data_IF_086794943894
#
_entry.id   IF_086794943894
#
_cell.length_a   1.000
_cell.length_b   1.000
_cell.length_c   1.000
_cell.angle_alpha   90.00
_cell.angle_beta   90.00
_cell.angle_gamma   90.00
#
_symmetry.space_group_name_H-M   'P 1'
#
loop_
_entity.id
_entity.type
_entity.pdbx_description
1 polymer ?
#
# COMPACT_ATOMS: atom_id res chain seq x y z
N UNK A 1 -40.15 0.76 1.57
CA UNK A 1 -39.01 0.15 0.30
C UNK A 1 -38.19 -0.37 1.53
N UNK A 2 -37.75 -1.48 1.44
CA UNK A 2 -36.46 -1.29 2.40
C UNK A 2 -35.32 -0.99 1.92
N UNK A 3 -34.39 -0.40 2.95
CA UNK A 3 -33.29 -0.45 1.95
C UNK A 3 -32.52 -1.19 1.20
N UNK A 4 -32.35 -2.89 1.40
CA UNK A 4 -32.10 -3.36 0.74
C UNK A 4 -32.72 -3.91 -0.82
N UNK A 5 -33.91 -4.16 -0.49
CA UNK A 5 -34.80 -3.47 -2.31
C UNK A 5 -34.20 -2.61 -2.82
N UNK A 6 -34.19 -1.06 -2.65
CA UNK A 6 -33.92 -0.12 -2.87
C UNK A 6 -32.01 -0.38 -3.92
N UNK A 7 -31.38 -0.73 -2.90
CA UNK A 7 -29.85 -1.35 -3.34
C UNK A 7 -29.74 -2.35 -4.45
N UNK A 8 -30.97 -3.76 -4.30
CA UNK A 8 -30.82 -4.78 -5.26
C UNK A 8 -31.60 -3.65 -6.67
N UNK A 9 -32.76 -2.89 -6.67
CA UNK A 9 -33.07 -2.29 -8.10
C UNK A 9 -32.00 -1.11 -8.58
N UNK A 10 -31.20 -0.92 -7.95
CA UNK A 10 -30.18 0.18 -8.40
C UNK A 10 -28.90 -0.54 -9.03
N UNK A 11 -28.15 -1.32 -8.13
CA UNK A 11 -27.93 -2.62 -8.94
C UNK A 11 -28.26 -3.07 -10.04
N UNK A 12 -29.78 -3.29 -9.68
CA UNK A 12 -29.72 -4.16 -11.11
C UNK A 12 -30.19 -3.27 -12.62
N UNK A 13 -29.80 -1.96 -12.29
CA UNK A 13 -30.63 -0.75 -13.42
C UNK A 13 -29.18 -0.88 -14.53
N UNK A 14 -29.85 -0.80 -15.86
CA UNK A 14 -28.96 -0.69 -16.49
C UNK A 14 -27.71 0.65 -16.71
N UNK A 15 -28.22 1.14 -16.33
CA UNK A 15 -27.35 2.73 -16.07
C UNK A 15 -26.73 2.77 -14.85
N UNK A 16 -26.59 1.70 -14.36
CA UNK A 16 -25.10 1.59 -13.39
C UNK A 16 -24.13 1.04 -14.17
N UNK A 17 -24.15 0.11 -15.18
CA UNK A 17 -23.79 -0.43 -15.98
C UNK A 17 -22.74 -0.25 -16.76
N UNK A 18 -23.02 0.98 -17.80
CA UNK A 18 -22.93 1.78 -18.86
C UNK A 18 -22.37 3.06 -19.29
N UNK A 19 -21.60 3.32 -19.79
CA UNK A 19 -20.82 4.74 -19.78
C UNK A 19 -19.45 4.75 -19.45
N UNK A 20 -19.06 6.17 -18.61
CA UNK A 20 -17.99 6.66 -18.31
C UNK A 20 -18.07 6.29 -16.54
N UNK A 21 -19.42 6.63 -16.32
CA UNK A 21 -20.04 6.33 -14.66
C UNK A 21 -20.00 5.19 -14.13
N UNK A 22 -20.07 4.07 -15.05
CA UNK A 22 -20.48 3.01 -14.66
C UNK A 22 -19.63 1.78 -13.98
N UNK A 23 -20.37 1.24 -13.44
CA UNK A 23 -19.44 0.11 -12.40
C UNK A 23 -18.16 -0.91 -12.65
N UNK A 24 -17.92 -0.79 -14.39
CA UNK A 24 -16.93 -1.38 -14.40
C UNK A 24 -16.04 -1.28 -15.02
N UNK A 25 -16.37 1.17 -15.40
CA UNK A 25 -15.21 1.67 -15.23
C UNK A 25 -14.56 2.08 -13.54
N UNK A 26 -15.76 2.24 -13.10
CA UNK A 26 -14.79 2.75 -11.70
C UNK A 26 -14.17 1.44 -11.19
N UNK A 27 -14.64 0.32 -11.38
CA UNK A 27 -13.84 -0.78 -10.78
C UNK A 27 -12.32 -0.74 -11.28
N UNK A 28 -12.25 -0.33 -13.03
CA UNK A 28 -10.77 -0.30 -13.67
C UNK A 28 -9.88 0.70 -13.15
N UNK A 29 -10.77 1.91 -12.86
CA UNK A 29 -10.07 3.22 -12.17
C UNK A 29 -9.57 2.92 -10.92
N UNK A 30 -10.21 2.10 -10.13
CA UNK A 30 -9.85 2.10 -8.65
C UNK A 30 -8.68 1.06 -8.73
N UNK A 31 -8.85 0.21 -9.65
CA UNK A 31 -7.54 -1.17 -9.43
C UNK A 31 -6.61 -0.23 -10.46
N UNK A 32 -6.72 0.46 -10.83
CA UNK A 32 -5.94 1.37 -11.72
C UNK A 32 -4.84 2.19 -10.33
N UNK A 33 -5.72 3.13 -9.97
CA UNK A 33 -5.45 3.78 -9.08
C UNK A 33 -4.29 3.14 -7.57
N UNK A 34 -5.07 1.83 -7.13
CA UNK A 34 -4.12 0.86 -6.27
C UNK A 34 -3.34 0.56 -6.76
N UNK A 35 -3.49 0.16 -8.13
CA UNK A 35 -2.09 -0.72 -8.34
C UNK A 35 -0.85 0.50 -8.10
N UNK A 36 -1.57 1.43 -9.32
CA UNK A 36 -0.08 2.60 -9.31
C UNK A 36 0.31 2.89 -8.04
N UNK A 37 -0.53 3.52 -7.20
CA UNK A 37 -0.13 3.93 -5.54
C UNK A 37 0.93 2.28 -4.85
N UNK A 38 0.57 1.16 -4.79
CA UNK A 38 1.23 0.07 -4.61
C UNK A 38 2.59 -0.25 -5.36
N UNK A 39 2.68 0.02 -6.50
CA UNK A 39 3.93 0.00 -7.19
C UNK A 39 4.76 1.52 -7.00
N UNK A 40 4.50 2.74 -6.48
CA UNK A 40 5.17 3.64 -6.31
C UNK A 40 5.56 2.89 -4.76
N UNK A 41 4.62 2.87 -3.89
CA UNK A 41 4.93 2.71 -2.25
C UNK A 41 6.11 1.44 -2.77
N UNK A 42 5.86 0.41 -3.12
CA UNK A 42 6.86 -0.70 -3.29
C UNK A 42 8.10 0.10 -3.77
N UNK A 43 7.74 0.52 -4.65
CA UNK A 43 9.56 1.03 -5.33
C UNK A 43 10.31 1.68 -4.39
N UNK A 44 9.51 2.53 -3.18
CA UNK A 44 9.97 3.19 -2.40
C UNK A 44 10.11 1.99 -1.03
N UNK A 45 9.35 1.15 -0.51
CA UNK A 45 9.56 1.00 1.07
C UNK A 45 10.55 -0.45 0.50
N UNK A 46 10.36 -1.16 -0.39
CA UNK A 46 11.21 -2.23 -0.54
C UNK A 46 12.73 -1.82 -0.72
N UNK A 47 13.12 -1.82 -1.26
CA UNK A 47 14.72 -0.78 -1.14
C UNK A 47 14.75 -0.96 0.37
N UNK A 48 14.36 0.20 0.83
CA UNK A 48 14.18 0.89 2.03
C UNK A 48 14.35 -1.07 3.41
N UNK A 49 13.57 -1.22 2.96
CA UNK A 49 12.94 -2.06 3.87
C UNK A 49 14.22 -3.43 3.85
N UNK A 50 14.52 -3.50 2.67
CA UNK A 50 15.39 -4.45 2.67
C UNK A 50 17.12 -3.81 2.88
N UNK A 51 17.22 -2.75 2.48
CA UNK A 51 18.69 -1.97 3.34
C UNK A 51 18.69 -2.36 4.79
N UNK A 52 17.78 -1.96 5.61
CA UNK A 52 17.71 -1.73 6.87
C UNK A 52 17.53 -2.98 7.19
N UNK A 53 16.99 -4.21 6.88
CA UNK A 53 16.92 -5.40 7.27
C UNK A 53 18.53 -6.27 7.11
N UNK A 54 18.57 -6.27 5.81
CA UNK A 54 20.18 -6.22 5.55
C UNK A 54 21.44 -5.38 6.59
N UNK A 55 21.30 -4.53 6.69
CA UNK A 55 22.65 -4.11 7.62
C UNK A 55 22.10 -4.16 8.89
N UNK A 56 20.91 -3.93 9.76
CA UNK A 56 20.64 -4.35 10.91
C UNK A 56 20.61 -3.18 11.49
N UNK A 57 20.55 -2.25 10.66
CA UNK A 57 20.66 -0.73 11.67
C UNK A 57 19.45 -0.44 11.41
N UNK A 58 18.75 0.56 11.75
CA UNK A 58 17.28 1.22 11.85
C UNK A 58 16.04 0.37 12.48
N UNK A 59 16.13 -1.10 13.22
CA UNK A 59 15.39 -1.74 13.51
C UNK A 59 14.55 -0.73 14.29
N UNK A 60 15.20 0.27 15.11
CA UNK A 60 14.10 1.06 16.42
C UNK A 60 13.15 1.92 15.22
N UNK A 61 13.41 1.87 14.53
CA UNK A 61 13.17 3.29 12.93
C UNK A 61 11.51 2.71 12.65
N UNK A 62 12.03 1.50 12.13
CA UNK A 62 10.98 0.14 11.75
C UNK A 62 9.94 -0.05 12.48
N UNK A 63 10.68 -0.29 13.87
CA UNK A 63 9.24 -0.10 14.92
C UNK A 63 8.13 1.09 15.63
N UNK A 64 9.05 2.44 15.21
CA UNK A 64 8.71 3.09 15.50
C UNK A 64 7.63 3.35 14.47
N UNK A 65 8.03 3.76 13.11
CA UNK A 65 7.09 3.88 12.26
C UNK A 65 5.56 2.54 11.79
N UNK A 66 6.04 1.39 12.11
CA UNK A 66 4.91 0.35 12.24
C UNK A 66 3.84 1.14 13.19
N UNK A 67 4.35 1.24 14.51
CA UNK A 67 4.02 2.21 15.79
C UNK A 67 2.82 3.49 15.36
N UNK A 68 3.54 4.09 14.84
CA UNK A 68 2.69 5.63 14.15
C UNK A 68 1.68 5.24 12.95
N UNK A 69 2.29 4.20 12.36
CA UNK A 69 1.41 3.91 11.00
C UNK A 69 0.01 3.64 11.40
N UNK A 70 -0.37 2.83 12.92
CA UNK A 70 -1.51 2.21 13.33
C UNK A 70 -2.02 3.25 14.01
N UNK A 71 -1.79 4.57 14.61
CA UNK A 71 -2.47 5.92 14.84
C UNK A 71 -2.50 6.97 13.69
N UNK A 72 -2.04 6.71 11.89
CA UNK A 72 -2.89 7.71 11.27
C UNK A 72 -4.24 7.67 11.00
N UNK A 73 -5.08 8.39 11.34
CA UNK A 73 -6.66 8.74 10.71
C UNK A 73 -6.46 9.15 9.11
N UNK A 74 -6.95 7.76 8.32
CA UNK A 74 -7.05 7.00 7.21
C UNK A 74 -7.40 8.42 6.82
N UNK A 75 -8.85 8.81 6.77
CA UNK A 75 -9.89 9.79 6.09
C UNK A 75 -9.40 10.98 6.53
N UNK A 76 -8.84 11.47 7.94
CA UNK A 76 -7.88 12.64 8.27
C UNK A 76 -6.88 13.18 7.25
N UNK A 77 -6.32 12.09 6.93
CA UNK A 77 -5.02 12.07 5.87
C UNK A 77 -5.72 12.43 4.46
N UNK A 78 -6.49 12.00 3.89
CA UNK A 78 -7.46 12.14 2.71
C UNK A 78 -8.08 13.85 2.85
N UNK A 79 -8.57 13.63 3.75
CA UNK A 79 -9.45 15.46 3.90
C UNK A 79 -8.22 16.43 3.85
N UNK A 80 -6.90 16.44 4.52
CA UNK A 80 -5.81 16.68 4.59
C UNK A 80 -5.34 16.98 3.25
N UNK A 81 -4.91 16.13 2.22
CA UNK A 81 -4.72 16.12 0.95
C UNK A 81 -5.53 16.89 0.34
N UNK A 82 -6.55 16.66 0.11
CA UNK A 82 -7.95 17.40 -0.59
C UNK A 82 -7.53 19.11 0.07
N UNK A 83 -7.79 19.29 1.21
CA UNK A 83 -7.43 20.56 1.48
C UNK A 83 -5.99 21.49 0.52
N UNK A 84 -5.08 20.93 0.77
CA UNK A 84 -3.84 21.14 0.29
C UNK A 84 -3.77 21.13 -1.24
N UNK A 85 -4.40 19.99 -2.04
CA UNK A 85 -4.02 19.97 -3.09
C UNK A 85 -5.03 19.60 -3.83
N UNK A 86 -6.38 20.28 -3.19
CA UNK A 86 -7.44 20.16 -4.30
C UNK A 86 -8.12 18.87 -4.66
N UNK A 87 -8.80 18.80 -5.95
CA UNK A 87 -9.75 18.29 -6.19
C UNK A 87 -8.43 17.06 -7.21
N UNK A 88 -7.52 17.22 -6.95
CA UNK A 88 -6.38 16.72 -8.29
C UNK A 88 -5.92 15.13 -8.14
N UNK A 89 -5.56 14.10 -9.15
CA UNK A 89 -5.29 12.80 -9.18
C UNK A 89 -3.98 12.49 -7.85
N UNK A 90 -3.30 14.13 -7.71
CA UNK A 90 -2.12 13.92 -6.33
C UNK A 90 -2.87 13.61 -5.07
N UNK A 91 -4.38 14.53 -4.56
CA UNK A 91 -4.78 14.35 -3.57
C UNK A 91 -5.45 13.01 -3.46
N UNK A 92 -5.67 11.93 -3.96
CA UNK A 92 -5.61 10.58 -3.17
C UNK A 92 -4.61 9.68 -4.06
N UNK A 93 -3.74 9.72 -5.05
CA UNK A 93 -2.07 9.03 -5.04
C UNK A 93 -1.83 9.56 -3.92
N UNK A 94 -1.33 10.23 -3.42
CA UNK A 94 -0.16 10.66 -2.50
C UNK A 94 -0.28 9.96 -1.35
N UNK A 95 -2.21 10.54 -0.55
CA UNK A 95 -2.15 10.02 0.81
C UNK A 95 -2.36 8.24 0.51
N UNK A 96 -2.58 7.51 -0.48
CA UNK A 96 -2.38 6.00 -1.02
C UNK A 96 -1.33 5.43 -0.63
N UNK A 97 -0.23 5.70 -1.24
CA UNK A 97 1.36 5.86 -1.18
C UNK A 97 1.71 6.35 0.39
N UNK A 98 1.81 7.25 0.81
CA UNK A 98 2.54 6.96 2.16
C UNK A 98 1.37 6.42 3.23
N UNK A 99 0.15 5.75 2.80
CA UNK A 99 -0.56 4.46 3.78
C UNK A 99 0.11 3.32 3.65
N UNK A 100 0.63 3.03 2.30
CA UNK A 100 0.78 1.97 1.94
C UNK A 100 2.19 1.31 2.11
N UNK A 101 3.32 2.35 2.16
CA UNK A 101 4.89 2.61 2.50
C UNK A 101 5.00 2.11 3.60
N UNK A 102 4.23 2.15 4.98
CA UNK A 102 4.79 1.47 6.43
C UNK A 102 4.79 0.31 6.26
N UNK A 103 3.87 -0.64 6.24
CA UNK A 103 3.53 -1.99 6.42
C UNK A 103 4.10 -2.70 5.06
N UNK A 104 4.29 -1.96 3.84
CA UNK A 104 5.75 -2.91 2.73
C UNK A 104 6.94 -2.86 3.33
N UNK A 105 7.15 -1.54 4.19
CA UNK A 105 8.36 -1.42 4.97
C UNK A 105 8.73 -2.33 5.56
N UNK A 106 7.79 -2.83 6.62
CA UNK A 106 8.19 -3.59 7.70
C UNK A 106 7.88 -4.78 7.17
N UNK A 107 6.87 -4.87 6.38
CA UNK A 107 7.19 -6.65 5.46
C UNK A 107 8.51 -6.55 5.41
N UNK A 108 9.44 -6.18 4.15
CA UNK A 108 10.28 -6.11 3.86
C UNK A 108 11.52 -6.38 4.44
N UNK A 109 11.62 -5.57 5.41
CA UNK A 109 12.51 -5.56 6.44
C UNK A 109 12.12 -6.82 7.39
N UNK A 110 11.39 -7.35 8.32
CA UNK A 110 11.07 -8.46 8.79
C UNK A 110 11.75 -9.83 7.79
N UNK A 111 10.95 -9.38 6.76
CA UNK A 111 11.32 -10.88 5.50
C UNK A 111 13.05 -11.05 5.15
N UNK A 112 13.45 -9.90 5.45
CA UNK A 112 15.39 -10.16 5.77
C UNK A 112 15.59 -10.20 6.97
N UNK A 113 15.41 -9.44 7.84
CA UNK A 113 16.01 -9.96 9.23
C UNK A 113 15.38 -10.88 9.55
N UNK A 114 14.14 -11.67 9.35
CA UNK A 114 13.70 -12.80 9.63
C UNK A 114 14.03 -14.15 9.31
N UNK A 115 15.37 -13.89 8.00
CA UNK A 115 15.95 -15.30 7.93
C UNK A 115 17.21 -15.73 8.65
N UNK A 116 16.64 -17.21 9.10
CA UNK A 116 17.68 -17.98 9.67
C UNK A 116 19.13 -17.79 9.40
N UNK A 117 20.02 -17.61 10.48
CA UNK A 117 21.71 -17.53 10.33
C UNK A 117 22.09 -18.31 9.54
N UNK A 118 21.61 -19.85 9.32
CA UNK A 118 22.20 -20.77 8.92
C UNK A 118 22.29 -21.30 7.24
N UNK A 119 21.09 -20.52 6.52
CA UNK A 119 20.48 -19.96 5.54
C UNK A 119 21.24 -19.29 4.92
N UNK A 120 21.66 -18.16 5.65
CA UNK A 120 22.45 -17.07 5.26
C UNK A 120 24.31 -17.41 4.94
N UNK A 121 24.38 -18.20 6.27
CA UNK A 121 25.86 -18.93 6.00
C UNK A 121 25.89 -20.24 4.93
N UNK A 122 24.79 -20.87 4.27
CA UNK A 122 24.26 -21.76 3.38
C UNK A 122 24.76 -21.25 2.18
N UNK A 123 23.81 -19.63 1.87
CA UNK A 123 24.22 -19.02 0.57
C UNK A 123 25.45 -18.18 0.29
N UNK A 124 26.07 -17.90 1.85
CA UNK A 124 27.18 -17.50 1.31
C UNK A 124 28.51 -18.54 0.90
N UNK A 125 28.55 -19.69 1.28
CA UNK A 125 29.33 -20.39 1.34
C UNK A 125 29.00 -21.35 0.06
N UNK A 126 27.90 -21.41 -0.77
CA UNK A 126 27.75 -21.30 -2.14
C UNK A 126 28.71 -20.24 -2.89
N UNK A 127 28.25 -19.14 -2.42
CA UNK A 127 29.21 -18.04 -3.30
C UNK A 127 30.57 -17.98 -2.99
N UNK A 128 31.21 -18.84 -2.02
CA UNK A 128 32.79 -18.84 -1.73
C UNK A 128 33.29 -20.10 -2.54
N UNK A 129 32.67 -21.28 -3.22
CA UNK A 129 32.73 -22.71 -4.10
C UNK A 129 33.10 -21.85 -5.51
N UNK A 130 32.33 -21.13 -5.59
CA UNK A 130 32.48 -20.41 -7.02
C UNK A 130 33.37 -19.46 -7.18
#
# INVERSE_FOLDING_TARGET
MSFLSYAWNWLRSPAQWHGSGGIPIRILEQLGYSGLSLLIAALIAVPLGVLVGHTGRGALLVINIANAWRAIPTLGLLVLAVITLGFSPLAWLIPLVVLAVPPILVNAYEGVAGVDPEIKDAARDRKSVV
#
